data_IF_008639527150
#
_entry.id   IF_008639527150
#
_cell.length_a   1.000
_cell.length_b   1.000
_cell.length_c   1.000
_cell.angle_alpha   90.00
_cell.angle_beta   90.00
_cell.angle_gamma   90.00
#
_symmetry.space_group_name_H-M   'P 1'
#
loop_
_entity.id
_entity.type
_entity.pdbx_description
1 polymer ?
#
# COMPACT_ATOMS: atom_id res chain seq x y z
N UNK A 1 -15.05 13.74 21.21
CA UNK A 1 -15.31 12.57 20.39
C UNK A 1 -16.00 12.26 18.67
N UNK A 2 -16.41 11.57 17.87
CA UNK A 2 -17.01 11.83 17.08
C UNK A 2 -18.56 10.99 17.24
N UNK A 3 -18.57 10.69 17.72
CA UNK A 3 -20.36 10.73 18.02
C UNK A 3 -21.23 11.96 18.78
N UNK A 4 -22.74 11.42 17.63
CA UNK A 4 -23.40 13.27 18.18
C UNK A 4 -24.60 12.69 18.40
N UNK A 5 -25.60 13.10 19.31
CA UNK A 5 -26.81 12.66 19.55
C UNK A 5 -27.61 13.22 17.91
N UNK A 6 -27.99 12.07 17.45
CA UNK A 6 -29.33 12.38 16.87
C UNK A 6 -30.12 13.03 17.32
N UNK A 7 -30.77 12.65 18.36
CA UNK A 7 -31.82 13.87 19.00
C UNK A 7 -31.30 14.03 20.21
N UNK A 8 -32.21 15.05 20.44
CA UNK A 8 -31.70 16.03 21.78
C UNK A 8 -32.50 15.44 22.97
N UNK A 9 -33.74 14.72 22.65
CA UNK A 9 -34.46 13.60 23.97
C UNK A 9 -34.14 12.31 24.07
N UNK A 10 -34.43 11.69 24.83
CA UNK A 10 -34.25 10.32 25.01
C UNK A 10 -35.85 9.77 24.13
N UNK A 11 -34.78 8.67 22.99
CA UNK A 11 -35.70 7.49 22.06
C UNK A 11 -36.64 7.46 22.86
N UNK A 12 -36.59 6.80 23.90
CA UNK A 12 -37.29 6.14 24.83
C UNK A 12 -36.86 6.46 26.36
N UNK A 13 -38.31 6.35 27.30
CA UNK A 13 -38.50 6.30 28.66
C UNK A 13 -39.05 5.41 29.14
N UNK A 14 -38.57 4.69 30.20
CA UNK A 14 -39.08 3.57 31.14
C UNK A 14 -38.68 3.87 32.79
N UNK A 15 -39.38 3.30 33.35
CA UNK A 15 -39.37 2.89 34.98
C UNK A 15 -40.24 4.35 35.62
N UNK A 16 -41.04 4.74 35.14
CA UNK A 16 -41.60 6.13 35.77
C UNK A 16 -42.48 5.47 36.53
N UNK A 17 -42.31 5.91 37.89
CA UNK A 17 -42.97 6.21 39.73
C UNK A 17 -42.29 5.03 40.29
N UNK A 18 -41.18 4.83 39.85
CA UNK A 18 -39.41 4.28 40.29
C UNK A 18 -38.44 5.17 40.72
N UNK A 19 -37.60 4.71 41.29
CA UNK A 19 -36.59 5.92 41.66
C UNK A 19 -34.96 5.81 40.76
N UNK A 20 -35.66 5.00 39.62
CA UNK A 20 -34.68 4.61 38.73
C UNK A 20 -35.52 4.57 36.88
N UNK A 21 -35.06 5.93 35.97
CA UNK A 21 -35.00 5.86 34.54
C UNK A 21 -34.31 5.16 34.09
N UNK A 22 -34.44 4.59 33.27
CA UNK A 22 -33.52 4.21 31.74
C UNK A 22 -34.45 5.07 30.76
N UNK A 23 -33.21 5.70 29.85
CA UNK A 23 -32.96 6.74 28.95
C UNK A 23 -32.63 6.22 27.48
N UNK A 24 -33.43 5.90 26.42
CA UNK A 24 -32.82 5.25 25.29
C UNK A 24 -31.94 6.71 24.81
N UNK A 25 -30.93 6.39 24.15
CA UNK A 25 -30.03 7.30 23.76
C UNK A 25 -29.77 6.66 21.71
N UNK A 26 -30.01 7.95 21.26
CA UNK A 26 -29.76 7.84 19.92
C UNK A 26 -28.56 8.27 19.34
N UNK A 27 -27.50 7.63 18.79
CA UNK A 27 -26.49 7.95 18.21
C UNK A 27 -26.19 8.10 16.52
N UNK A 28 -25.86 9.35 16.32
CA UNK A 28 -24.77 9.23 14.66
C UNK A 28 -23.71 9.11 14.76
N UNK A 29 -23.12 7.75 14.57
CA UNK A 29 -21.69 7.75 14.30
C UNK A 29 -21.04 6.71 15.50
N UNK A 30 -19.88 6.48 15.42
CA UNK A 30 -19.65 5.49 16.68
C UNK A 30 -18.56 6.33 17.54
N UNK A 31 -19.13 6.10 19.38
CA UNK A 31 -18.38 6.41 20.18
C UNK A 31 -17.14 6.36 19.96
N UNK A 32 -16.50 7.00 20.72
CA UNK A 32 -14.55 6.47 20.49
C UNK A 32 -14.00 6.95 22.56
N UNK A 33 -15.06 7.02 23.40
CA UNK A 33 -14.60 6.80 24.61
C UNK A 33 -14.96 8.40 25.36
N UNK A 34 -14.46 9.14 24.50
CA UNK A 34 -14.41 10.55 24.72
C UNK A 34 -15.25 11.57 24.61
N UNK A 35 -16.47 11.10 24.48
CA UNK A 35 -17.83 11.72 24.48
C UNK A 35 -18.51 11.62 25.78
N UNK A 36 -18.94 12.82 26.48
CA UNK A 36 -19.88 13.12 27.53
C UNK A 36 -21.09 12.90 27.56
N UNK A 37 -21.47 12.32 27.76
CA UNK A 37 -23.32 12.60 27.54
C UNK A 37 -23.85 12.92 28.99
N UNK A 38 -24.56 14.60 28.73
CA UNK A 38 -25.29 15.41 29.91
C UNK A 38 -26.69 14.86 30.01
N UNK A 39 -27.02 14.59 31.04
CA UNK A 39 -28.40 14.56 30.98
C UNK A 39 -29.14 15.83 32.14
N UNK A 40 -29.86 16.16 31.54
CA UNK A 40 -30.78 17.12 32.44
C UNK A 40 -32.64 17.49 32.19
N UNK A 41 -32.87 17.35 33.25
CA UNK A 41 -34.53 17.14 33.53
C UNK A 41 -34.74 18.49 32.71
N UNK A 42 -36.42 18.39 32.17
CA UNK A 42 -36.45 19.68 31.48
C UNK A 42 -37.24 20.45 32.34
N UNK A 43 -37.33 21.99 32.37
CA UNK A 43 -38.27 22.51 33.74
C UNK A 43 -39.79 21.92 34.09
N UNK A 44 -40.29 21.61 35.11
CA UNK A 44 -41.22 21.74 35.24
C UNK A 44 -41.94 20.33 34.54
N UNK A 45 -40.77 19.02 33.91
CA UNK A 45 -41.47 17.69 33.70
C UNK A 45 -41.27 16.65 34.39
N UNK A 46 -40.48 16.65 35.31
CA UNK A 46 -40.55 15.55 36.71
C UNK A 46 -40.36 16.30 37.61
N UNK A 47 -41.37 14.89 38.53
CA UNK A 47 -41.90 15.41 40.29
C UNK A 47 -41.67 14.38 40.76
N UNK A 48 -41.36 14.51 41.89
CA UNK A 48 -42.10 13.70 43.11
C UNK A 48 -42.78 13.34 43.51
N UNK A 49 -43.68 12.13 44.32
CA UNK A 49 -45.14 11.65 44.46
C UNK A 49 -45.62 13.15 45.06
N UNK A 50 -45.15 14.18 46.04
CA UNK A 50 -45.71 14.88 46.60
C UNK A 50 -45.93 16.04 45.80
N UNK A 51 -45.55 16.25 44.52
CA UNK A 51 -45.54 17.35 43.71
C UNK A 51 -44.28 18.19 43.26
N UNK A 52 -43.02 17.66 44.40
CA UNK A 52 -42.41 18.69 44.20
C UNK A 52 -41.16 18.98 42.79
N UNK A 53 -41.08 19.68 42.30
CA UNK A 53 -40.37 19.74 41.26
C UNK A 53 -39.04 19.28 41.34
N UNK A 54 -38.33 18.65 39.89
CA UNK A 54 -36.75 18.28 39.86
C UNK A 54 -35.98 19.83 39.70
N UNK A 55 -35.13 19.41 40.22
CA UNK A 55 -33.98 20.72 39.74
C UNK A 55 -33.67 20.44 38.73
N UNK A 56 -33.12 21.31 37.30
CA UNK A 56 -32.27 21.27 36.55
C UNK A 56 -31.12 21.54 36.48
N UNK A 57 -30.77 21.64 37.55
CA UNK A 57 -29.04 22.08 38.01
C UNK A 57 -29.09 20.56 38.81
N UNK A 58 -27.66 19.26 37.89
CA UNK A 58 -27.77 18.49 38.17
C UNK A 58 -26.01 18.15 38.53
N UNK A 59 -25.81 17.83 39.55
CA UNK A 59 -24.15 17.02 39.61
C UNK A 59 -23.55 16.27 39.35
N UNK A 60 -24.66 15.06 39.16
CA UNK A 60 -24.27 13.74 38.67
C UNK A 60 -24.96 13.53 37.58
N UNK A 61 -25.04 14.30 36.49
CA UNK A 61 -25.40 14.23 35.29
C UNK A 61 -24.56 13.76 33.97
N UNK A 62 -23.61 13.54 34.43
CA UNK A 62 -22.69 12.86 33.32
C UNK A 62 -21.89 11.87 33.22
N UNK A 63 -21.98 11.24 32.35
CA UNK A 63 -21.49 9.86 31.61
C UNK A 63 -21.24 9.81 30.53
N UNK A 64 -19.46 9.13 30.60
CA UNK A 64 -18.88 9.09 28.80
C UNK A 64 -19.42 7.88 28.63
N UNK A 65 -19.63 8.07 27.32
CA UNK A 65 -20.22 6.94 26.36
C UNK A 65 -19.03 6.04 25.98
N UNK A 66 -19.52 4.55 26.19
CA UNK A 66 -18.51 3.24 26.02
C UNK A 66 -17.86 3.81 24.45
N UNK A 67 -16.48 3.27 24.67
CA UNK A 67 -15.99 2.97 23.16
C UNK A 67 -16.85 2.38 21.89
N UNK A 68 -16.61 2.29 21.01
CA UNK A 68 -17.58 1.57 19.92
C UNK A 68 -16.44 1.63 18.57
N UNK A 69 -16.23 2.77 18.66
CA UNK A 69 -14.50 3.05 17.74
C UNK A 69 -13.41 1.57 17.37
N UNK A 70 -13.45 1.08 15.96
CA UNK A 70 -12.28 -0.01 16.21
C UNK A 70 -11.23 0.40 15.50
N UNK A 71 -10.29 -0.21 15.62
CA UNK A 71 -9.08 0.15 14.98
C UNK A 71 -8.67 0.31 13.62
N UNK A 72 -8.05 1.45 13.03
CA UNK A 72 -7.87 1.82 11.72
C UNK A 72 -6.68 2.16 11.11
N UNK A 73 -6.31 1.67 10.19
CA UNK A 73 -4.85 1.98 10.37
C UNK A 73 -5.44 3.73 9.66
N UNK A 74 -4.24 4.78 10.13
CA UNK A 74 -4.69 6.15 9.90
C UNK A 74 -3.67 6.67 9.13
N UNK A 75 -2.43 5.57 8.43
CA UNK A 75 -1.56 5.70 7.57
C UNK A 75 -0.34 5.21 6.73
N UNK A 76 0.11 4.64 6.13
CA UNK A 76 0.81 3.82 5.77
C UNK A 76 2.09 4.13 4.80
N UNK A 77 3.19 3.82 5.18
CA UNK A 77 4.15 3.83 4.12
C UNK A 77 5.09 2.41 3.24
N UNK A 78 5.54 2.52 2.27
CA UNK A 78 6.23 1.87 2.05
C UNK A 78 7.73 2.00 1.94
N UNK A 79 8.65 1.58 2.75
CA UNK A 79 9.97 1.50 2.29
C UNK A 79 10.72 1.40 1.02
N UNK A 80 11.50 2.10 0.34
CA UNK A 80 12.06 2.71 -1.07
C UNK A 80 12.72 1.07 -1.07
N UNK A 81 12.77 0.16 -1.12
CA UNK A 81 13.53 -1.13 -1.16
C UNK A 81 12.56 -2.36 -0.82
N UNK A 82 11.37 -1.57 -0.65
CA UNK A 82 10.14 -2.86 -0.57
C UNK A 82 10.19 -3.58 1.01
N UNK A 83 11.43 -3.26 1.39
CA UNK A 83 11.24 -4.46 2.58
C UNK A 83 10.80 -4.06 4.20
N UNK A 84 10.37 -3.12 4.16
CA UNK A 84 9.10 -2.99 5.52
C UNK A 84 8.14 -1.96 4.66
N UNK A 85 6.50 -2.24 5.58
CA UNK A 85 5.53 -1.67 5.27
C UNK A 85 5.51 -0.70 6.83
N UNK A 86 5.49 0.19 6.82
CA UNK A 86 5.17 1.15 8.13
C UNK A 86 3.72 1.34 7.84
N UNK A 87 2.37 0.66 9.33
CA UNK A 87 1.33 0.74 9.38
C UNK A 87 1.19 1.65 10.77
N UNK A 88 0.65 2.82 10.71
CA UNK A 88 -0.11 3.37 11.83
C UNK A 88 -1.61 3.30 11.80
N UNK A 89 -1.93 3.02 13.36
CA UNK A 89 -3.26 2.88 13.75
C UNK A 89 -3.61 4.27 14.52
N UNK A 90 -4.92 4.29 14.37
CA UNK A 90 -5.66 5.37 14.98
C UNK A 90 -5.61 5.59 16.49
N UNK A 91 -5.35 4.33 16.98
CA UNK A 91 -5.69 3.91 18.56
C UNK A 91 -4.57 3.16 18.70
N UNK A 92 -4.29 3.25 20.37
CA UNK A 92 -3.19 2.04 21.35
C UNK A 92 -4.13 0.90 20.76
N UNK A 93 -3.70 -0.18 20.42
CA UNK A 93 -3.78 -1.57 19.51
C UNK A 93 -3.21 -2.78 20.73
N UNK A 94 -3.73 -4.12 20.89
CA UNK A 94 -2.54 -5.26 21.70
C UNK A 94 -3.84 -7.10 20.97
N UNK A 95 -3.12 -7.48 21.04
CA UNK A 95 -2.99 -8.78 20.44
C UNK A 95 -4.44 -9.44 21.45
N UNK A 96 -4.73 -8.83 22.65
CA UNK A 96 -5.72 -9.37 23.04
C UNK A 96 -7.08 -8.83 23.23
N UNK A 97 -8.73 -9.02 23.63
CA UNK A 97 -9.56 -8.24 24.05
C UNK A 97 -9.46 -7.39 25.51
N UNK A 98 -8.59 -7.86 26.23
CA UNK A 98 -8.63 -7.54 27.56
C UNK A 98 -7.41 -6.26 27.66
N UNK A 99 -7.00 -6.00 26.32
CA UNK A 99 -5.87 -4.80 26.29
C UNK A 99 -4.23 -5.47 26.73
N UNK A 100 -4.12 -6.42 26.57
CA UNK A 100 -2.96 -7.37 26.60
C UNK A 100 -1.85 -8.03 25.64
N UNK A 101 -1.06 -8.77 25.40
CA UNK A 101 -0.63 -9.27 24.43
C UNK A 101 0.07 -7.91 23.32
N UNK A 102 1.13 -8.91 22.55
CA UNK A 102 2.04 -7.66 21.75
C UNK A 102 1.75 -7.91 21.06
N UNK A 103 1.42 -7.17 19.56
CA UNK A 103 0.92 -7.46 18.30
C UNK A 103 2.79 -8.21 18.06
N UNK A 104 2.40 -9.46 16.67
CA UNK A 104 3.41 -10.13 16.10
C UNK A 104 2.87 -10.42 14.42
N UNK A 105 3.70 -11.16 14.20
CA UNK A 105 3.42 -11.75 12.99
C UNK A 105 2.59 -12.09 12.64
N UNK A 106 1.86 -12.89 13.38
CA UNK A 106 0.29 -13.80 13.16
C UNK A 106 -0.64 -13.25 13.42
N UNK A 107 -0.78 -11.66 13.47
CA UNK A 107 -1.69 -11.28 13.64
C UNK A 107 -2.05 -9.81 12.07
N UNK A 108 -1.55 -10.31 11.13
CA UNK A 108 -1.60 -9.75 9.74
C UNK A 108 -1.38 -10.60 8.76
N UNK A 109 -2.67 -10.23 7.75
CA UNK A 109 -2.17 -10.85 6.27
C UNK A 109 -1.42 -10.07 5.25
N UNK A 110 -0.81 -10.71 4.55
CA UNK A 110 -0.65 -9.94 3.10
C UNK A 110 -0.81 -10.97 2.14
N UNK A 111 -0.89 -10.16 1.19
CA UNK A 111 -1.69 -10.52 -0.35
C UNK A 111 -0.60 -9.52 -1.40
N UNK A 112 -0.41 -10.57 -2.43
CA UNK A 112 0.55 -9.04 -3.69
C UNK A 112 -0.15 -9.76 -4.80
N UNK A 113 -0.54 -9.38 -5.67
CA UNK A 113 -1.66 -9.54 -6.81
C UNK A 113 -0.08 -9.20 -8.39
N UNK A 114 -0.81 -9.30 -9.54
CA UNK A 114 0.14 -8.51 -10.66
C UNK A 114 1.78 -8.84 -10.77
N UNK A 115 2.48 -8.33 -11.16
CA UNK A 115 3.74 -8.51 -11.39
C UNK A 115 4.77 -9.80 -11.08
N UNK A 116 6.33 -9.35 -11.21
CA UNK A 116 6.77 -10.31 -11.52
C UNK A 116 7.24 -11.32 -9.93
N UNK A 117 7.76 -10.56 -9.01
CA UNK A 117 7.38 -10.45 -7.64
C UNK A 117 6.96 -11.64 -6.67
N UNK A 118 6.90 -12.11 -6.04
CA UNK A 118 6.56 -12.74 -5.22
C UNK A 118 6.24 -12.98 -3.65
N UNK A 119 5.12 -13.16 -2.70
CA UNK A 119 5.23 -13.10 -1.55
C UNK A 119 5.90 -14.34 -0.83
N UNK A 120 7.21 -14.56 -0.30
CA UNK A 120 7.56 -16.06 0.38
C UNK A 120 7.10 -15.81 1.59
N UNK A 121 5.94 -15.42 2.08
CA UNK A 121 5.21 -15.02 3.75
C UNK A 121 3.82 -14.41 3.11
N UNK A 122 2.93 -15.27 3.13
CA UNK A 122 1.49 -14.64 3.10
C UNK A 122 1.16 -13.43 5.00
N UNK A 123 2.60 -13.08 5.46
CA UNK A 123 2.22 -12.65 6.59
C UNK A 123 3.92 -11.72 7.02
N UNK A 124 3.55 -10.52 8.20
CA UNK A 124 5.20 -10.33 7.89
C UNK A 124 6.22 -11.32 8.79
N UNK A 125 7.41 -10.78 8.06
CA UNK A 125 8.34 -11.66 8.60
C UNK A 125 9.29 -11.11 9.86
N UNK A 126 8.88 -9.72 10.20
CA UNK A 126 9.03 -9.08 11.48
C UNK A 126 8.35 -7.94 11.29
N UNK A 127 8.17 -8.15 13.52
CA UNK A 127 7.19 -6.91 13.34
C UNK A 127 8.06 -5.83 14.28
N UNK A 128 8.44 -4.52 14.18
CA UNK A 128 8.63 -3.60 14.89
C UNK A 128 7.51 -2.69 15.31
N UNK A 129 7.69 -2.06 16.67
CA UNK A 129 6.83 -1.02 17.22
C UNK A 129 7.21 0.19 17.50
N UNK A 130 6.77 1.50 17.40
CA UNK A 130 7.15 2.83 18.10
C UNK A 130 5.48 3.28 18.12
N UNK A 131 5.09 3.60 19.27
CA UNK A 131 3.81 4.49 19.42
C UNK A 131 2.59 3.04 18.91
N UNK A 132 1.75 3.79 17.85
CA UNK A 132 1.15 3.51 17.28
C UNK A 132 1.45 2.64 16.08
N UNK A 133 2.56 2.80 15.66
CA UNK A 133 2.91 2.73 14.59
C UNK A 133 3.72 1.19 14.03
N UNK A 134 3.66 0.24 13.71
CA UNK A 134 3.86 -1.00 13.24
C UNK A 134 4.60 -0.45 11.84
N UNK A 135 6.00 -1.72 12.23
CA UNK A 135 6.53 -1.53 11.02
C UNK A 135 6.95 -3.54 10.82
N UNK A 136 6.47 -3.42 9.45
CA UNK A 136 5.48 -5.14 9.20
C UNK A 136 7.31 -5.11 8.23
N UNK A 137 7.56 -6.57 8.43
CA UNK A 137 8.53 -6.60 7.45
C UNK A 137 8.19 -7.47 6.17
N UNK A 138 8.59 -7.60 4.77
CA UNK A 138 8.37 -8.11 3.92
C UNK A 138 9.65 -8.86 3.33
N UNK A 139 9.08 -9.93 2.63
CA UNK A 139 10.11 -11.09 2.10
C UNK A 139 9.39 -11.21 0.71
N UNK A 140 10.01 -10.66 -0.42
CA UNK A 140 9.71 -11.00 -1.66
C UNK A 140 10.57 -12.58 -2.25
N UNK A 141 10.16 -12.81 -3.17
CA UNK A 141 10.99 -13.87 -4.11
C UNK A 141 10.80 -13.43 -5.56
N UNK A 142 12.28 -12.99 -5.50
CA UNK A 142 12.01 -11.88 -7.44
C UNK A 142 12.20 -10.64 -6.92
N UNK A 143 12.42 -9.84 -7.72
CA UNK A 143 12.18 -8.43 -8.22
C UNK A 143 10.66 -7.66 -8.26
N UNK A 144 10.35 -6.88 -7.66
CA UNK A 144 9.29 -6.16 -8.13
C UNK A 144 9.59 -5.14 -9.53
N UNK A 145 8.30 -5.14 -10.06
CA UNK A 145 8.29 -4.59 -11.63
C UNK A 145 7.68 -2.93 -11.21
N UNK A 146 7.03 -2.81 -9.89
CA UNK A 146 6.14 -1.74 -9.99
C UNK A 146 4.70 -2.06 -10.76
N UNK A 147 4.10 -3.15 -10.85
CA UNK A 147 3.17 -3.37 -10.80
C UNK A 147 2.15 -4.37 -10.34
N UNK A 148 2.87 -4.84 -9.22
CA UNK A 148 2.47 -5.63 -8.05
C UNK A 148 1.39 -4.61 -7.35
N UNK A 149 -0.07 -5.53 -6.98
CA UNK A 149 -0.66 -4.33 -5.79
C UNK A 149 -0.18 -4.96 -4.43
N UNK A 150 0.06 -4.88 -3.72
CA UNK A 150 0.60 -5.04 -2.26
C UNK A 150 -0.31 -4.64 -1.05
N UNK A 151 -1.19 -5.79 -0.78
CA UNK A 151 -2.50 -5.55 0.43
C UNK A 151 -2.11 -6.01 1.87
N UNK A 152 -2.28 -5.55 3.07
CA UNK A 152 -2.00 -5.68 4.46
C UNK A 152 -3.22 -5.29 4.91
N UNK A 153 -3.53 -6.28 5.70
CA UNK A 153 -4.11 -6.02 6.90
C UNK A 153 -4.81 -6.76 7.81
N UNK A 154 -5.11 -6.13 9.36
CA UNK A 154 -5.52 -7.41 10.38
C UNK A 154 -5.73 -8.56 10.02
N UNK A 155 -5.84 -9.62 10.76
CA UNK A 155 -5.94 -11.29 10.35
C UNK A 155 -7.38 -10.82 11.43
N UNK A 156 -8.72 -11.47 10.62
CA UNK A 156 -9.70 -11.04 11.96
C UNK A 156 -9.39 -11.70 13.02
N UNK A 157 -9.96 -11.16 14.05
CA UNK A 157 -10.16 -11.19 15.29
C UNK A 157 -9.31 -11.38 16.32
N UNK A 158 -7.76 -10.72 15.34
CA UNK A 158 -6.38 -10.76 16.06
C UNK A 158 -5.43 -9.78 16.93
N UNK A 159 -6.63 -8.78 16.16
CA UNK A 159 -6.21 -7.20 17.26
C UNK A 159 -6.92 -6.52 17.39
N UNK A 160 -6.90 -6.24 18.91
CA UNK A 160 -8.04 -5.08 19.26
C UNK A 160 -7.33 -3.76 20.04
N UNK A 161 -8.17 -2.31 20.28
CA UNK A 161 -8.46 -1.51 21.00
C UNK A 161 -8.51 -1.86 22.38
N UNK A 162 -7.98 -0.74 23.82
CA UNK A 162 -8.06 -1.15 25.04
C UNK A 162 -9.41 -1.32 25.68
N UNK A 163 -10.74 -1.44 24.88
CA UNK A 163 -12.01 -1.79 25.07
C UNK A 163 -12.13 -2.98 24.82
N UNK A 164 -11.61 -3.70 23.93
CA UNK A 164 -11.94 -4.79 23.48
C UNK A 164 -12.75 -4.84 21.96
N UNK A 165 -12.57 -3.67 21.40
CA UNK A 165 -13.23 -3.85 20.00
C UNK A 165 -11.92 -4.51 18.98
N UNK A 166 -12.80 -5.07 18.08
CA UNK A 166 -11.64 -5.91 16.98
C UNK A 166 -11.29 -4.95 16.20
N UNK A 167 -10.26 -4.76 15.44
CA UNK A 167 -10.00 -4.09 14.22
C UNK A 167 -10.57 -4.30 13.02
N UNK A 168 -11.07 -3.66 12.02
CA UNK A 168 -11.50 -3.84 10.84
C UNK A 168 -10.74 -4.76 10.12
N UNK A 169 -11.04 -5.50 8.99
CA UNK A 169 -10.32 -6.37 8.00
C UNK A 169 -10.36 -5.86 6.62
N UNK A 170 -11.46 -4.65 6.92
CA UNK A 170 -11.18 -3.81 5.67
C UNK A 170 -10.64 -2.38 6.11
N UNK A 171 -9.16 -2.30 5.42
CA UNK A 171 -8.35 -0.75 6.37
C UNK A 171 -8.33 0.31 4.84
N UNK A 172 -8.51 1.82 5.39
CA UNK A 172 -7.83 2.46 4.58
C UNK A 172 -6.41 2.31 4.68
N UNK A 173 -5.84 2.75 3.53
CA UNK A 173 -4.15 2.96 3.42
C UNK A 173 -3.67 1.20 3.44
N UNK A 174 -4.67 0.01 3.60
CA UNK A 174 -3.70 -1.49 3.56
C UNK A 174 -3.98 -2.04 1.69
N UNK A 175 -3.66 -1.03 0.39
CA UNK A 175 -3.29 -1.64 -0.67
C UNK A 175 -2.12 -0.48 -0.94
N UNK A 176 -0.97 -0.87 -1.78
CA UNK A 176 -0.20 0.04 -2.48
C UNK A 176 0.39 -0.75 -3.95
N UNK A 177 0.93 0.05 -4.61
CA UNK A 177 2.27 -0.26 -5.30
C UNK A 177 3.73 -0.64 -4.74
N UNK A 178 4.19 -1.94 -4.86
CA UNK A 178 5.34 -1.62 -4.95
C UNK A 178 6.56 -1.05 -5.94
N UNK A 179 7.30 -0.97 -5.16
CA UNK A 179 8.27 0.50 -6.04
C UNK A 179 9.17 -0.63 -6.85
N UNK A 180 9.35 -0.54 -8.17
CA UNK A 180 10.52 -0.94 -9.33
C UNK A 180 11.64 -1.36 -8.77
N UNK A 181 11.94 -2.78 -8.39
CA UNK A 181 13.53 -2.51 -8.14
C UNK A 181 13.99 -3.56 -9.68
N UNK A 182 12.99 -3.73 -10.52
CA UNK A 182 13.59 -5.12 -11.60
C UNK A 182 14.10 -4.20 -12.89
N UNK A 183 15.48 -4.71 -13.12
CA UNK A 183 16.19 -4.09 -14.42
C UNK A 183 15.10 -4.27 -15.64
N UNK A 184 15.65 -2.80 -16.79
CA UNK A 184 14.72 -3.43 -17.56
C UNK A 184 15.37 -4.72 -18.68
N UNK A 185 14.69 -5.83 -19.03
CA UNK A 185 15.14 -6.37 -19.92
C UNK A 185 14.79 -6.63 -21.37
N UNK A 186 15.64 -7.17 -22.28
CA UNK A 186 15.38 -7.18 -24.13
C UNK A 186 13.98 -8.38 -23.97
N UNK A 187 12.67 -7.73 -24.35
CA UNK A 187 11.86 -8.80 -24.36
C UNK A 187 12.21 -9.28 -26.09
N UNK A 188 11.77 -8.76 -26.97
CA UNK A 188 12.61 -9.39 -28.52
C UNK A 188 14.10 -8.40 -28.91
N UNK A 189 14.32 -9.55 -30.38
CA UNK A 189 14.82 -8.79 -31.25
C UNK A 189 14.63 -9.10 -32.29
N UNK A 190 14.07 -8.45 -33.42
CA UNK A 190 13.88 -8.42 -35.00
C UNK A 190 14.95 -7.70 -35.79
N UNK A 191 15.67 -8.91 -35.95
CA UNK A 191 16.19 -8.29 -37.83
C UNK A 191 15.77 -8.24 -38.99
N UNK A 192 15.83 -6.41 -39.66
CA UNK A 192 15.40 -6.70 -40.75
C UNK A 192 15.74 -7.69 -42.43
N UNK A 193 14.87 -8.05 -42.82
CA UNK A 193 15.50 -9.30 -44.17
C UNK A 193 16.53 -8.43 -44.60
N UNK A 194 16.89 -7.56 -45.04
CA UNK A 194 18.05 -7.05 -45.90
C UNK A 194 19.30 -6.70 -44.83
N UNK A 195 19.30 -7.15 -43.57
CA UNK A 195 20.21 -7.49 -42.63
C UNK A 195 20.78 -5.60 -41.82
N UNK A 196 20.28 -4.27 -42.61
CA UNK A 196 20.54 -3.23 -42.62
C UNK A 196 19.98 -2.62 -41.05
N UNK A 197 19.49 -2.81 -40.56
CA UNK A 197 18.50 -2.93 -38.98
C UNK A 197 18.15 -4.25 -37.89
N UNK A 198 18.21 -3.99 -36.95
CA UNK A 198 18.02 -4.76 -35.57
C UNK A 198 17.33 -3.64 -34.92
N UNK A 199 16.00 -4.58 -34.47
CA UNK A 199 14.65 -4.07 -33.46
C UNK A 199 15.08 -4.44 -32.02
N UNK A 200 15.39 -3.85 -31.06
CA UNK A 200 15.20 -4.27 -29.60
C UNK A 200 13.97 -3.54 -29.06
N UNK A 201 12.77 -4.57 -28.60
CA UNK A 201 11.87 -4.31 -27.83
C UNK A 201 11.84 -4.55 -26.36
N UNK A 202 12.17 -3.64 -25.53
CA UNK A 202 12.39 -3.48 -24.24
C UNK A 202 11.17 -4.13 -23.45
N UNK A 203 11.44 -4.80 -22.10
CA UNK A 203 10.00 -4.98 -21.12
C UNK A 203 9.37 -3.63 -21.06
N UNK A 204 10.33 -2.42 -21.00
CA UNK A 204 10.04 -1.24 -19.96
C UNK A 204 10.64 0.04 -20.91
N UNK A 205 9.80 0.95 -21.01
CA UNK A 205 10.22 2.26 -21.05
C UNK A 205 12.43 2.48 -20.31
N UNK A 206 13.35 2.59 -21.09
CA UNK A 206 14.20 2.84 -20.65
C UNK A 206 15.04 4.02 -21.29
N UNK A 207 16.23 4.39 -20.43
CA UNK A 207 16.69 5.75 -20.40
C UNK A 207 18.13 6.13 -20.20
N UNK A 208 18.88 6.61 -20.47
CA UNK A 208 20.75 6.77 -20.37
C UNK A 208 21.30 7.27 -19.39
N UNK A 209 19.92 7.47 -18.23
CA UNK A 209 20.37 7.97 -16.67
C UNK A 209 19.37 7.47 -16.01
N UNK A 210 19.57 6.82 -14.22
CA UNK A 210 19.06 6.43 -13.45
C UNK A 210 18.23 7.17 -12.90
N UNK A 211 18.07 8.04 -13.19
CA UNK A 211 16.69 9.24 -12.75
C UNK A 211 15.86 9.10 -13.69
N UNK A 212 15.66 8.31 -14.56
CA UNK A 212 14.76 8.09 -15.38
C UNK A 212 14.41 9.44 -16.68
N UNK A 213 15.38 9.92 -16.94
CA UNK A 213 15.77 10.68 -18.06
C UNK A 213 16.87 10.34 -19.24
N UNK A 214 16.72 11.49 -19.99
CA UNK A 214 18.10 11.13 -20.91
C UNK A 214 17.23 9.87 -22.14
N UNK A 215 17.70 10.48 -23.24
CA UNK A 215 17.95 9.43 -24.48
C UNK A 215 19.38 8.35 -24.99
N UNK A 216 18.78 7.22 -25.44
CA UNK A 216 20.30 6.59 -25.59
C UNK A 216 20.38 6.87 -26.49
N UNK A 217 21.97 6.51 -26.56
CA UNK A 217 22.95 6.58 -27.72
C UNK A 217 23.41 5.25 -28.50
N UNK A 218 23.72 5.73 -29.68
CA UNK A 218 24.66 4.52 -30.38
C UNK A 218 25.57 3.98 -29.49
N UNK A 219 26.30 4.76 -28.99
CA UNK A 219 27.62 4.48 -27.85
C UNK A 219 27.08 3.45 -26.58
N UNK A 220 25.68 3.50 -26.37
CA UNK A 220 24.97 2.32 -25.42
C UNK A 220 24.66 0.95 -25.84
N UNK A 221 25.28 0.88 -27.14
CA UNK A 221 25.18 -0.78 -27.83
C UNK A 221 26.48 -0.85 -28.33
N UNK A 222 27.06 -2.32 -28.19
CA UNK A 222 27.68 -2.92 -29.25
C UNK A 222 27.14 -4.11 -29.56
N UNK A 223 27.83 -3.81 -31.05
CA UNK A 223 27.62 -5.27 -32.02
C UNK A 223 28.70 -6.03 -32.37
N UNK A 224 28.42 -7.40 -31.97
CA UNK A 224 29.50 -8.49 -32.47
C UNK A 224 28.90 -9.41 -33.72
N UNK A 225 29.77 -10.24 -34.16
CA UNK A 225 28.83 -11.07 -35.18
C UNK A 225 30.35 -11.82 -35.25
N UNK A 226 29.80 -13.51 -35.17
CA UNK A 226 30.20 -14.58 -35.51
C UNK A 226 29.54 -15.09 -36.48
N UNK A 227 31.02 -15.77 -37.55
CA UNK A 227 31.01 -16.30 -38.91
C UNK A 227 31.74 -15.66 -39.90
N UNK A 228 32.14 -15.87 -41.32
CA UNK A 228 33.39 -15.93 -42.00
C UNK A 228 32.81 -15.20 -42.74
N UNK A 229 31.80 -14.79 -43.76
CA UNK A 229 31.51 -14.25 -44.82
C UNK A 229 31.06 -12.52 -44.31
N UNK A 230 30.44 -11.98 -43.29
CA UNK A 230 30.71 -10.19 -43.35
C UNK A 230 31.39 -10.36 -42.21
N UNK A 231 31.77 -8.61 -41.79
CA UNK A 231 32.45 -7.67 -40.76
C UNK A 231 31.81 -6.63 -40.81
N UNK A 232 31.70 -5.81 -39.32
CA UNK A 232 31.34 -5.02 -39.14
C UNK A 232 32.25 -4.10 -39.44
N UNK A 233 31.19 -2.88 -40.04
CA UNK A 233 32.06 -1.63 -40.52
C UNK A 233 32.40 -1.00 -39.01
N UNK A 234 31.73 -0.96 -38.18
CA UNK A 234 31.35 -0.93 -37.05
C UNK A 234 31.13 -1.44 -35.97
N UNK A 235 31.48 -1.47 -34.27
CA UNK A 235 30.68 -2.65 -33.91
C UNK A 235 29.63 -1.22 -32.75
N UNK A 236 29.53 -0.34 -33.40
CA UNK A 236 28.64 0.76 -32.47
C UNK A 236 27.36 0.56 -33.88
N UNK A 237 26.18 0.84 -33.27
CA UNK A 237 24.95 1.24 -34.53
C UNK A 237 25.31 2.20 -35.36
N UNK A 238 25.15 2.32 -36.36
CA UNK A 238 25.50 3.35 -37.53
C UNK A 238 24.05 4.66 -37.26
N UNK A 239 22.66 4.07 -36.94
CA UNK A 239 21.80 4.98 -36.74
C UNK A 239 20.79 4.22 -35.41
N UNK A 240 20.17 5.14 -34.56
CA UNK A 240 19.14 4.68 -33.52
C UNK A 240 18.03 5.78 -33.41
N UNK A 241 16.86 4.92 -33.56
CA UNK A 241 15.40 5.37 -33.61
C UNK A 241 14.81 4.90 -32.83
N UNK A 242 13.94 5.77 -31.80
CA UNK A 242 12.58 4.84 -30.73
C UNK A 242 11.06 5.62 -31.44
N UNK A 243 10.62 4.28 -30.69
CA UNK A 243 9.25 4.35 -30.72
C UNK A 243 8.70 3.59 -29.85
N UNK A 244 8.05 4.32 -28.79
CA UNK A 244 7.68 3.65 -27.69
C UNK A 244 9.13 2.77 -26.50
N UNK A 245 8.47 1.82 -26.49
CA UNK A 245 9.97 1.15 -26.03
C UNK A 245 11.16 0.31 -27.33
N UNK A 246 10.72 0.30 -28.16
CA UNK A 246 11.48 -0.18 -29.41
C UNK A 246 12.22 0.76 -29.89
N UNK A 247 13.65 -0.09 -29.97
CA UNK A 247 14.53 0.74 -30.32
C UNK A 247 15.01 0.05 -32.04
N UNK A 248 15.18 0.92 -33.08
CA UNK A 248 15.88 0.37 -34.36
C UNK A 248 17.34 0.77 -34.36
N UNK A 249 18.29 -0.25 -34.52
CA UNK A 249 19.38 0.13 -34.82
C UNK A 249 20.08 -0.03 -35.69
N UNK A 250 20.96 0.87 -36.83
CA UNK A 250 21.21 0.67 -37.80
C UNK A 250 22.42 0.29 -37.94
N UNK A 251 22.55 -1.44 -39.01
CA UNK A 251 23.92 -2.13 -39.13
C UNK A 251 24.78 -1.63 -40.08
N UNK A 252 26.33 -1.59 -39.93
CA UNK A 252 27.04 -1.36 -40.92
C UNK A 252 27.83 -2.70 -41.10
N UNK A 253 27.86 -3.04 -42.04
CA UNK A 253 28.16 -4.20 -42.69
C UNK A 253 29.32 -4.36 -44.09
N UNK A 254 29.92 -5.20 -44.25
CA UNK A 254 30.46 -5.77 -45.62
C UNK A 254 30.69 -7.43 -46.15
N UNK A 255 30.64 -7.47 -46.89
CA UNK A 255 30.40 -9.42 -47.17
C UNK A 255 29.17 -9.06 -47.77
N UNK A 256 28.65 -10.75 -47.99
CA UNK A 256 27.36 -11.51 -48.27
C UNK A 256 27.00 -12.32 -47.29
N UNK A 257 26.05 -12.25 -46.34
CA UNK A 257 25.77 -13.10 -45.62
C UNK A 257 25.11 -14.37 -46.16
N UNK A 258 25.65 -15.84 -45.97
CA UNK A 258 25.45 -17.15 -46.45
C UNK A 258 24.12 -17.67 -45.38
N UNK A 259 24.16 -16.98 -44.07
CA UNK A 259 22.84 -17.24 -43.29
C UNK A 259 23.51 -18.20 -41.87
N UNK A 260 24.66 -18.11 -41.77
CA UNK A 260 25.35 -19.35 -40.81
C UNK A 260 25.63 -17.61 -39.76
N UNK A 261 25.77 -16.66 -39.81
CA UNK A 261 26.24 -15.44 -39.24
C UNK A 261 25.55 -15.44 -37.83
N UNK A 262 25.64 -14.84 -37.07
CA UNK A 262 24.99 -14.89 -35.81
C UNK A 262 25.50 -13.20 -35.44
N UNK A 263 24.49 -12.33 -35.25
CA UNK A 263 24.56 -11.32 -34.67
C UNK A 263 24.58 -11.34 -33.70
N UNK A 264 25.09 -10.62 -32.23
CA UNK A 264 24.77 -10.22 -31.55
C UNK A 264 24.85 -8.75 -30.81
N UNK A 265 24.08 -8.58 -29.64
CA UNK A 265 23.86 -6.87 -29.21
C UNK A 265 24.10 -7.04 -28.14
N UNK A 266 25.00 -6.07 -27.57
CA UNK A 266 25.20 -5.75 -26.19
C UNK A 266 25.25 -4.58 -25.59
N UNK A 267 24.38 -4.67 -24.27
CA UNK A 267 24.23 -3.15 -23.73
C UNK A 267 25.48 -2.91 -23.11
N UNK A 268 25.69 -1.70 -23.33
CA UNK A 268 27.28 -1.19 -22.30
C UNK A 268 26.40 -1.33 -20.48
N UNK A 269 27.30 -1.31 -20.31
CA UNK A 269 27.69 -1.39 -18.74
C UNK A 269 27.08 -0.34 -18.17
N UNK A 270 25.74 0.14 -17.25
CA UNK A 270 25.68 1.78 -16.85
C UNK A 270 25.02 2.22 -17.97
N UNK A 271 24.65 1.97 -18.77
CA UNK A 271 23.96 2.92 -20.43
C UNK A 271 22.44 2.84 -20.25
N UNK A 272 21.99 1.98 -20.06
CA UNK A 272 20.55 1.67 -19.94
C UNK A 272 19.89 1.54 -18.75
N UNK A 273 18.73 2.23 -18.06
CA UNK A 273 18.38 2.73 -16.96
C UNK A 273 16.79 2.29 -17.03
N UNK A 274 16.41 2.06 -16.20
CA UNK A 274 14.49 2.17 -16.46
C UNK A 274 13.90 3.30 -15.73
N UNK A 275 13.00 3.53 -14.70
CA UNK A 275 12.13 4.63 -14.92
C UNK A 275 12.58 5.19 -13.43
N UNK A 276 13.11 3.96 -12.49
CA UNK A 276 13.03 4.11 -11.42
C UNK A 276 14.41 4.25 -10.63
N UNK A 277 15.45 3.72 -11.74
CA UNK A 277 17.21 3.68 -11.61
C UNK A 277 17.26 2.32 -11.15
#
# INVERSE_FOLDING_TARGET
>A
GIATLAKKYPSSVSGSGTKTLSLGVLLTGRPNGKEVLTVTPVSKSVFDKPGNITSTTQSKNKANLNDKFVPQYSASALAPDNSVIAVTFNEPVFAKSNATGKIDTSDFEFTLNGGSAKLLKAYPDSVGQVGNTYSLGIKLDGLADGTETFTFKPKSGAIFDSTGNKASTTQSFSSLKLNDKAPPEIKSLSLAADNSKLSIDFTESVYSKGNGTGDLEKSDFVFSVTGETIVLTSPFPTSIAKSGNTFTLGIGSRGDPNGTEVLSVLIVDNAVFDGSG
#
